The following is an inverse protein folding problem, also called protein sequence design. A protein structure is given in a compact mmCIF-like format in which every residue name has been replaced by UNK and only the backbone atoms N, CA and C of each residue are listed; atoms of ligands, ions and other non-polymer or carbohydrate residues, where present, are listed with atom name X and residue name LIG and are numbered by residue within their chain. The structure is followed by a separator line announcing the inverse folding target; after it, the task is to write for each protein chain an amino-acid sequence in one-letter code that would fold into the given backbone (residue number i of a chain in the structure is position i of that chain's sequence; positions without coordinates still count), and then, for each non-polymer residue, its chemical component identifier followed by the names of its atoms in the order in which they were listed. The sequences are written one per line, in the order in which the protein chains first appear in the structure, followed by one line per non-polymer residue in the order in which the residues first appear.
data_IF_862174547683
#
_entry.id   IF_862174547683
#
_cell.length_a   1.000
_cell.length_b   1.000
_cell.length_c   1.000
_cell.angle_alpha   90.00
_cell.angle_beta   90.00
_cell.angle_gamma   90.00
#
_symmetry.space_group_name_H-M   'P 1'
#
loop_
_entity.id
_entity.type
_entity.pdbx_description
1 polymer ?
#
# COMPACT_ATOMS: atom_id res chain seq x y z
N UNK A 1 -45.94 13.67 5.39
CA UNK A 1 -45.81 12.87 6.76
C UNK A 1 -44.18 13.31 6.86
N UNK A 2 -42.83 12.69 6.07
CA UNK A 2 -41.22 12.52 6.25
C UNK A 2 -40.73 14.06 6.06
N UNK A 3 -41.18 14.96 5.36
CA UNK A 3 -40.68 16.27 4.78
C UNK A 3 -41.06 16.93 6.46
N UNK A 4 -41.97 17.08 6.77
CA UNK A 4 -42.64 18.03 7.92
C UNK A 4 -41.52 17.52 9.45
N UNK A 5 -41.33 15.98 8.82
CA UNK A 5 -40.28 15.36 9.83
C UNK A 5 -39.15 16.23 9.86
N UNK A 6 -38.38 16.34 8.82
CA UNK A 6 -37.51 16.99 7.95
C UNK A 6 -37.01 18.45 8.11
N UNK A 7 -38.25 19.23 8.06
CA UNK A 7 -38.51 20.55 8.70
C UNK A 7 -38.17 20.74 10.10
N UNK A 8 -38.29 19.80 10.88
CA UNK A 8 -38.12 19.95 12.21
C UNK A 8 -37.14 19.72 12.86
N UNK A 9 -36.85 18.55 12.36
CA UNK A 9 -34.72 17.94 12.64
C UNK A 9 -33.89 18.37 12.14
N UNK A 10 -34.38 18.89 10.71
CA UNK A 10 -33.10 19.45 10.18
C UNK A 10 -33.86 20.79 8.83
N UNK A 11 -33.70 21.94 9.39
CA UNK A 11 -34.44 22.73 8.85
C UNK A 11 -33.76 23.41 7.78
N UNK A 12 -32.47 23.38 7.23
CA UNK A 12 -31.48 23.33 6.40
C UNK A 12 -31.71 21.97 5.07
N UNK A 13 -32.09 21.23 5.37
CA UNK A 13 -32.41 20.10 4.08
C UNK A 13 -32.67 20.57 2.93
N UNK A 14 -33.82 20.93 2.90
CA UNK A 14 -34.01 21.66 1.36
C UNK A 14 -32.98 22.71 1.21
N UNK A 15 -32.45 23.49 1.31
CA UNK A 15 -31.40 24.04 1.23
C UNK A 15 -30.44 23.21 0.46
N UNK A 16 -29.95 22.70 1.27
CA UNK A 16 -28.80 21.17 0.91
C UNK A 16 -28.82 20.39 -0.21
N UNK A 17 -30.60 20.01 -0.35
CA UNK A 17 -30.32 19.25 -1.36
C UNK A 17 -30.52 19.92 -2.56
N UNK A 18 -31.04 21.43 -2.72
CA UNK A 18 -31.01 22.13 -3.95
C UNK A 18 -29.32 22.39 -4.15
N UNK A 19 -28.46 23.05 -3.32
CA UNK A 19 -27.15 22.80 -3.22
C UNK A 19 -26.73 21.72 -3.98
N UNK A 20 -26.66 20.62 -3.55
CA UNK A 20 -26.15 19.30 -4.12
C UNK A 20 -26.62 19.09 -5.21
N UNK A 21 -27.62 19.26 -5.69
CA UNK A 21 -28.82 18.96 -7.26
C UNK A 21 -27.62 19.82 -7.76
N UNK A 22 -27.60 21.25 -7.72
CA UNK A 22 -27.06 22.45 -8.31
C UNK A 22 -25.89 21.67 -8.62
N UNK A 23 -25.11 21.49 -7.61
CA UNK A 23 -23.63 21.54 -7.66
C UNK A 23 -23.08 20.00 -7.85
N UNK A 24 -23.82 19.11 -7.50
CA UNK A 24 -23.61 17.28 -7.95
C UNK A 24 -21.91 17.20 -8.71
N UNK A 25 -22.40 17.82 -9.97
CA UNK A 25 -21.42 17.49 -10.59
C UNK A 25 -19.83 18.08 -10.24
N UNK A 26 -19.78 18.75 -9.86
CA UNK A 26 -18.53 19.34 -8.97
C UNK A 26 -18.16 19.11 -7.18
N UNK A 27 -19.16 18.28 -6.94
CA UNK A 27 -18.84 17.67 -5.34
C UNK A 27 -18.27 16.05 -5.93
N UNK A 28 -19.03 15.32 -6.99
CA UNK A 28 -19.08 13.83 -7.34
C UNK A 28 -17.89 13.53 -8.29
N UNK A 29 -17.52 14.63 -9.15
CA UNK A 29 -16.26 14.01 -10.58
C UNK A 29 -15.29 14.24 -9.57
N UNK A 30 -15.25 15.56 -8.54
CA UNK A 30 -13.89 15.27 -8.05
C UNK A 30 -13.49 14.48 -6.77
N UNK A 31 -14.58 13.72 -6.42
CA UNK A 31 -14.42 12.44 -5.83
C UNK A 31 -14.26 11.15 -6.00
N UNK A 32 -14.80 11.32 -7.25
CA UNK A 32 -14.81 9.75 -8.29
C UNK A 32 -13.43 9.92 -8.60
N UNK A 33 -12.52 10.71 -8.49
CA UNK A 33 -11.32 11.08 -9.47
C UNK A 33 -10.62 10.94 -8.06
N UNK A 34 -10.61 11.02 -6.92
CA UNK A 34 -9.98 11.12 -5.88
C UNK A 34 -10.46 9.19 -5.64
N UNK A 35 -11.38 8.68 -5.76
CA UNK A 35 -11.39 7.42 -5.27
C UNK A 35 -10.61 6.32 -6.22
N UNK A 36 -10.73 7.05 -7.40
CA UNK A 36 -9.98 6.32 -8.71
C UNK A 36 -8.50 6.26 -8.22
N UNK A 37 -7.88 7.75 -7.76
CA UNK A 37 -6.61 7.75 -7.31
C UNK A 37 -6.75 6.31 -6.29
N UNK A 38 -6.82 6.59 -5.07
CA UNK A 38 -6.90 5.49 -4.02
C UNK A 38 -6.97 4.32 -4.38
N UNK A 39 -7.85 3.81 -5.66
CA UNK A 39 -8.45 2.56 -5.98
C UNK A 39 -6.27 2.42 -7.08
N UNK A 40 -6.18 2.62 -7.89
CA UNK A 40 -4.73 2.73 -8.60
C UNK A 40 -3.51 2.89 -7.90
N UNK A 41 -3.68 3.53 -6.68
CA UNK A 41 -2.66 3.41 -5.49
C UNK A 41 -2.58 2.38 -5.19
N UNK A 42 -3.57 1.42 -4.81
CA UNK A 42 -3.68 0.36 -4.26
C UNK A 42 -3.31 -0.62 -4.68
N UNK A 43 -3.75 -0.72 -5.65
CA UNK A 43 -3.31 -1.85 -6.80
C UNK A 43 -1.69 -1.84 -7.18
N UNK A 44 -1.44 -0.58 -7.09
CA UNK A 44 0.32 -1.03 -7.31
C UNK A 44 0.78 -1.31 -6.73
N UNK A 45 0.40 -1.04 -4.69
CA UNK A 45 0.89 -1.34 -3.83
C UNK A 45 0.96 -2.92 -3.52
N UNK A 46 0.01 -3.54 -3.88
CA UNK A 46 -0.30 -4.38 -3.73
C UNK A 46 0.14 -5.28 -4.72
N UNK A 47 0.09 -5.00 -6.25
CA UNK A 47 0.99 -5.64 -7.05
C UNK A 47 2.65 -5.69 -6.85
N UNK A 48 3.61 -4.34 -6.65
CA UNK A 48 4.68 -4.23 -5.41
C UNK A 48 4.81 -5.31 -4.67
N UNK A 49 4.28 -5.63 -3.61
CA UNK A 49 4.19 -6.23 -2.61
C UNK A 49 4.33 -8.31 -3.38
N UNK A 50 3.06 -8.27 -3.94
CA UNK A 50 3.33 -9.58 -4.62
C UNK A 50 4.04 -9.94 -5.72
N UNK A 51 5.06 -8.72 -5.84
CA UNK A 51 6.31 -8.94 -6.65
C UNK A 51 7.76 -9.49 -5.68
N UNK A 52 7.48 -8.87 -4.77
CA UNK A 52 8.67 -8.50 -3.42
C UNK A 52 7.81 -10.02 -2.76
N UNK A 53 7.20 -10.46 -2.50
CA UNK A 53 6.72 -11.31 -2.04
C UNK A 53 6.97 -13.01 -2.54
N UNK A 54 6.83 -12.42 -3.87
CA UNK A 54 7.34 -13.39 -4.84
C UNK A 54 9.13 -14.07 -5.09
N UNK A 55 9.48 -12.55 -4.77
CA UNK A 55 10.90 -12.57 -5.29
C UNK A 55 11.55 -13.19 -3.86
N UNK A 56 11.21 -13.04 -2.31
CA UNK A 56 11.62 -13.36 -1.39
C UNK A 56 11.48 -14.82 -1.16
N UNK A 57 9.91 -15.33 -1.74
CA UNK A 57 9.69 -16.73 -2.04
C UNK A 57 11.12 -17.78 -3.07
N UNK A 58 11.39 -17.02 -4.08
CA UNK A 58 12.46 -17.74 -4.61
C UNK A 58 13.88 -17.67 -3.82
N UNK A 59 14.15 -16.37 -3.46
CA UNK A 59 15.44 -15.98 -2.43
C UNK A 59 15.54 -17.95 -1.35
N UNK A 60 14.04 -17.59 -0.62
CA UNK A 60 13.74 -19.02 0.13
C UNK A 60 15.09 -18.97 1.48
N UNK A 61 15.28 -19.80 2.18
CA UNK A 61 16.88 -19.16 2.69
C UNK A 61 17.82 -19.03 2.60
N UNK A 62 18.20 -18.17 1.67
CA UNK A 62 19.13 -17.74 1.18
C UNK A 62 18.77 -15.96 1.55
N UNK A 63 17.57 -15.25 1.79
CA UNK A 63 17.43 -14.71 2.66
C UNK A 63 17.45 -14.05 4.05
N UNK A 64 17.09 -15.17 4.69
CA UNK A 64 18.54 -15.23 5.67
C UNK A 64 19.60 -15.17 6.02
N UNK A 65 20.27 -15.45 4.88
CA UNK A 65 21.69 -15.25 5.51
C UNK A 65 22.44 -13.62 4.74
N UNK A 66 21.33 -12.90 3.99
CA UNK A 66 21.70 -11.45 3.14
C UNK A 66 21.54 -10.65 4.53
N UNK A 67 22.49 -9.86 4.67
CA UNK A 67 21.97 -8.77 5.48
C UNK A 67 21.42 -8.04 4.86
N UNK A 68 20.81 -7.02 5.83
CA UNK A 68 19.72 -5.81 5.08
C UNK A 68 20.06 -5.32 4.17
N UNK A 69 21.10 -4.26 4.14
CA UNK A 69 21.58 -3.87 2.89
C UNK A 69 21.71 -4.67 1.92
N UNK A 70 22.04 -5.51 1.67
CA UNK A 70 21.82 -6.73 0.26
C UNK A 70 20.09 -7.09 0.20
N UNK A 71 19.43 -7.00 1.15
CA UNK A 71 18.52 -7.48 0.92
C UNK A 71 17.38 -6.55 0.09
N UNK A 72 17.87 -5.21 0.68
CA UNK A 72 17.27 -3.89 0.36
C UNK A 72 17.48 -3.80 -1.86
N UNK A 73 18.87 -4.27 -1.85
CA UNK A 73 19.96 -4.29 -2.66
C UNK A 73 19.10 -5.12 -3.86
N UNK A 74 19.00 -6.40 -3.47
CA UNK A 74 17.77 -7.36 -4.01
C UNK A 74 15.92 -6.51 -4.58
N UNK A 75 15.93 -5.89 -3.25
CA UNK A 75 14.08 -5.75 -3.73
C UNK A 75 14.01 -4.54 -4.60
N UNK A 76 15.08 -3.61 -4.29
CA UNK A 76 14.90 -1.95 -4.72
C UNK A 76 14.50 -2.33 -6.04
N UNK A 77 15.37 -2.86 -7.14
CA UNK A 77 15.13 -3.75 -8.40
C UNK A 77 13.59 -4.24 -9.05
N UNK A 78 13.41 -5.08 -8.28
CA UNK A 78 11.88 -5.72 -7.72
C UNK A 78 10.36 -4.33 -7.76
N UNK A 79 10.85 -3.17 -7.31
CA UNK A 79 10.23 -2.78 -7.31
C UNK A 79 10.22 -1.59 -7.88
N UNK A 80 11.42 -1.31 -8.41
CA UNK A 80 11.56 -0.27 -9.89
C UNK A 80 10.71 -1.07 -10.91
N UNK A 81 10.69 -1.91 -11.34
CA UNK A 81 10.56 -2.51 -12.42
C UNK A 81 8.55 -2.59 -12.53
N UNK A 82 8.17 -2.52 -11.38
CA UNK A 82 6.56 -2.43 -10.82
C UNK A 82 6.00 -0.86 -11.27
N UNK A 83 7.09 -0.02 -10.56
CA UNK A 83 6.81 1.21 -10.75
C UNK A 83 6.85 1.81 -12.44
N UNK A 84 8.08 1.20 -13.21
CA UNK A 84 8.66 1.50 -14.58
C UNK A 84 6.90 1.02 -15.15
N UNK A 85 6.42 -0.36 -15.19
CA UNK A 85 5.27 -0.73 -15.35
C UNK A 85 3.85 0.10 -15.58
N UNK A 86 4.38 1.05 -14.40
CA UNK A 86 2.75 1.67 -14.07
C UNK A 86 3.08 3.20 -14.34
N UNK A 87 2.37 3.83 -15.35
CA UNK A 87 3.02 5.22 -15.38
C UNK A 87 2.16 6.29 -14.82
N UNK A 88 0.99 6.14 -13.57
CA UNK A 88 0.79 6.81 -12.73
C UNK A 88 0.83 5.99 -10.83
N UNK A 89 1.31 7.03 -10.46
CA UNK A 89 1.10 6.53 -8.84
C UNK A 89 1.10 7.37 -7.99
N UNK A 90 -0.32 7.58 -6.68
CA UNK A 90 -0.19 8.50 -5.84
C UNK A 90 0.79 8.75 -4.93
N UNK A 91 1.44 9.96 -4.83
CA UNK A 91 2.56 10.32 -4.14
C UNK A 91 2.38 10.64 -2.83
N UNK A 92 3.34 10.37 -2.19
CA UNK A 92 2.66 10.42 -0.40
C UNK A 92 2.17 11.30 0.58
N UNK A 93 1.30 12.83 -0.43
CA UNK A 93 0.81 13.45 -0.18
C UNK A 93 -0.31 13.82 -1.07
N UNK A 94 -0.83 12.80 -1.58
CA UNK A 94 -2.05 12.95 -2.60
C UNK A 94 -2.07 13.88 -3.87
N UNK A 95 -0.96 14.36 -4.43
CA UNK A 95 -0.46 14.87 -5.46
C UNK A 95 0.19 13.43 -6.30
N UNK A 96 -0.32 13.64 -7.80
CA UNK A 96 0.72 12.72 -8.50
C UNK A 96 1.54 12.67 -8.92
N UNK A 97 2.59 11.58 -9.32
CA UNK A 97 4.36 11.99 -9.98
C UNK A 97 3.81 11.53 -11.17
N UNK A 98 4.15 12.15 -12.37
CA UNK A 98 3.91 11.30 -14.06
C UNK A 98 4.73 10.02 -14.31
N UNK A 99 5.39 9.40 -13.19
CA UNK A 99 6.41 8.85 -12.82
C UNK A 99 6.64 7.98 -11.14
N UNK A 100 5.97 7.12 -11.00
CA UNK A 100 6.26 5.99 -10.22
C UNK A 100 7.74 6.09 -9.37
N UNK A 101 8.24 6.92 -8.52
CA UNK A 101 9.18 6.87 -8.15
C UNK A 101 9.62 5.94 -6.74
N UNK A 102 10.14 4.90 -7.95
CA UNK A 102 10.63 3.93 -7.02
C UNK A 102 10.64 3.82 -5.65
N UNK A 103 11.76 4.54 -5.05
CA UNK A 103 12.42 4.79 -3.94
C UNK A 103 10.82 5.00 -2.87
N UNK A 104 10.44 5.97 -3.56
CA UNK A 104 9.32 6.39 -2.39
C UNK A 104 8.39 5.32 -1.83
N UNK A 105 7.99 4.40 -3.35
CA UNK A 105 7.04 3.21 -3.61
C UNK A 105 7.89 1.96 -2.43
N UNK A 106 9.19 2.18 -2.43
CA UNK A 106 10.24 0.93 -2.05
C UNK A 106 9.85 1.07 -0.32
N UNK A 107 10.67 2.58 -0.41
CA UNK A 107 10.13 2.93 1.32
C UNK A 107 8.92 2.72 2.37
N UNK A 108 7.90 3.19 1.23
CA UNK A 108 6.44 2.74 1.79
C UNK A 108 6.07 1.55 2.15
N UNK A 109 6.76 0.45 0.90
CA UNK A 109 6.35 -1.14 1.78
C UNK A 109 7.26 -1.63 2.55
N UNK A 110 8.16 -0.73 3.02
CA UNK A 110 9.30 -1.43 4.07
C UNK A 110 10.71 -1.85 3.56
N UNK A 111 11.18 -1.46 2.16
CA UNK A 111 12.59 -1.86 1.30
C UNK A 111 13.28 -0.93 1.80
N UNK A 112 13.37 -0.65 3.35
CA UNK A 112 14.63 -0.43 3.73
C UNK A 112 15.16 -1.33 4.92
N UNK A 113 16.88 -0.13 5.14
CA UNK A 113 17.47 -1.45 6.05
C UNK A 113 17.23 -1.37 7.46
N UNK A 114 15.91 -0.69 8.09
CA UNK A 114 15.38 -0.78 9.21
C UNK A 114 13.97 -1.80 9.17
N UNK A 115 13.25 -2.06 8.29
CA UNK A 115 12.03 -2.77 8.11
C UNK A 115 12.23 -3.94 7.26
N UNK A 116 13.32 -3.95 6.51
CA UNK A 116 13.21 -5.21 5.60
C UNK A 116 13.36 -6.49 6.35
N UNK A 117 14.26 -6.47 7.22
CA UNK A 117 13.90 -7.91 7.42
C UNK A 117 12.52 -8.32 8.03
N UNK A 118 11.63 -7.18 9.07
CA UNK A 118 10.36 -7.65 9.23
C UNK A 118 9.10 -7.96 8.21
N UNK A 119 9.90 -7.46 7.44
CA UNK A 119 9.19 -7.79 5.44
C UNK A 119 9.33 -9.17 5.13
N UNK A 120 10.66 -9.48 5.44
CA UNK A 120 11.22 -10.68 5.30
C UNK A 120 10.41 -11.88 6.03
N UNK A 121 10.46 -11.52 7.12
CA UNK A 121 10.21 -12.30 7.94
C UNK A 121 8.77 -12.60 8.34
N UNK A 122 7.80 -11.79 7.57
CA UNK A 122 6.41 -11.84 7.77
C UNK A 122 5.93 -12.99 6.40
N UNK A 123 6.75 -12.00 5.23
CA UNK A 123 6.73 -12.77 4.05
C UNK A 123 6.87 -14.15 4.15
N UNK A 124 7.86 -14.46 4.50
CA UNK A 124 8.47 -16.11 4.76
C UNK A 124 8.21 -17.00 5.82
N UNK A 125 7.27 -16.06 6.83
CA UNK A 125 6.92 -16.75 8.06
C UNK A 125 8.29 -17.11 8.92
N UNK A 126 8.53 -16.26 10.02
CA UNK A 126 9.83 -16.60 10.53
C UNK A 126 9.62 -18.12 11.08
N UNK A 127 10.34 -18.81 10.37
CA UNK A 127 10.64 -20.34 11.17
C UNK A 127 11.98 -20.12 11.80
N UNK A 128 11.32 -20.26 13.53
CA UNK A 128 12.24 -19.88 14.43
C UNK A 128 13.05 -21.08 14.37
N UNK A 129 14.21 -20.99 14.76
CA UNK A 129 15.04 -22.31 14.31
C UNK A 129 14.77 -23.06 15.37
N UNK A 130 14.26 -24.26 15.15
CA UNK A 130 13.87 -25.25 16.47
C UNK A 130 15.22 -26.03 17.27
N UNK A 131 15.64 -24.78 17.78
CA UNK A 131 16.98 -25.49 18.30
C UNK A 131 16.82 -26.66 19.46
N UNK A 132 16.76 -27.25 18.34
CA UNK A 132 16.71 -29.26 18.97
C UNK A 132 17.72 -29.19 20.04
N UNK A 133 16.62 -28.89 21.55
CA UNK A 133 17.41 -28.91 22.69
C UNK A 133 18.21 -31.13 23.15
N UNK A 134 19.52 -30.74 22.30
CA UNK A 134 20.21 -32.54 22.51
C UNK A 134 19.98 -32.48 23.83
N UNK A 135 19.56 -32.69 24.87
CA UNK A 135 19.62 -33.64 25.76
C UNK A 135 20.50 -34.86 25.94
N UNK A 136 21.60 -34.44 26.01
CA UNK A 136 22.80 -35.17 26.38
C UNK A 136 22.38 -35.76 27.64
N UNK A 137 21.36 -37.10 28.15
CA UNK A 137 21.22 -37.69 29.55
C UNK A 137 22.87 -38.82 29.43
N UNK A 138 24.28 -38.22 30.04
CA UNK A 138 25.04 -39.08 30.62
C UNK A 138 24.42 -39.60 31.82
#
# INVERSE_FOLDING_TARGET
MIEAWLDTLIPWWRDFTTFYSDHFGLIVLPLLAWMATMFIGQRTNSAALAAITTHLKKLGNRAYRMSPTELVEQLEPVVARVADDRTWMPAHAGLWIRRSDATQLAASLGVNERQVNSLRDHTLGFREPTRRRTRSHA
#
